data_IF_124003284532
#
_entry.id   IF_124003284532
#
_cell.length_a   1.000
_cell.length_b   1.000
_cell.length_c   1.000
_cell.angle_alpha   90.00
_cell.angle_beta   90.00
_cell.angle_gamma   90.00
#
_symmetry.space_group_name_H-M   'P 1'
#
loop_
_entity.id
_entity.type
_entity.pdbx_description
1 polymer ?
#
# COMPACT_ATOMS: atom_id res chain seq x y z
N UNK A 1 -75.98 34.72 -11.80
CA UNK A 1 -75.04 35.04 -12.14
C UNK A 1 -74.30 34.64 -10.61
N UNK A 2 -73.50 32.79 -10.85
CA UNK A 2 -72.22 32.49 -10.21
C UNK A 2 -71.17 32.51 -10.67
N UNK A 3 -70.26 33.42 -9.66
CA UNK A 3 -68.54 32.93 -9.69
C UNK A 3 -68.01 31.80 -9.60
N UNK A 4 -67.83 31.70 -10.36
CA UNK A 4 -66.73 30.50 -9.89
C UNK A 4 -65.76 30.75 -9.58
N UNK A 5 -65.11 30.24 -8.48
CA UNK A 5 -63.30 30.38 -7.57
C UNK A 5 -62.47 29.47 -8.53
N UNK A 6 -61.80 30.09 -8.59
CA UNK A 6 -60.26 29.38 -9.41
C UNK A 6 -59.61 29.16 -8.27
N UNK A 7 -58.81 27.68 -8.28
CA UNK A 7 -58.23 26.99 -7.06
C UNK A 7 -56.43 28.24 -7.56
N UNK A 8 -56.12 28.95 -6.87
CA UNK A 8 -54.36 28.44 -6.92
C UNK A 8 -53.86 27.29 -6.69
N UNK A 9 -52.80 27.00 -7.85
CA UNK A 9 -52.47 26.12 -7.46
C UNK A 9 -51.07 26.51 -6.84
N UNK A 10 -50.48 26.85 -5.83
CA UNK A 10 -49.09 26.85 -5.27
C UNK A 10 -47.76 26.01 -5.76
N UNK A 11 -47.39 25.93 -6.79
CA UNK A 11 -46.13 25.16 -7.34
C UNK A 11 -45.03 24.90 -6.17
N UNK A 12 -44.88 24.26 -5.59
CA UNK A 12 -43.46 24.02 -4.59
C UNK A 12 -42.41 24.07 -5.74
N UNK A 13 -41.82 24.62 -6.04
CA UNK A 13 -40.79 24.18 -6.52
C UNK A 13 -39.82 23.49 -6.03
N UNK A 14 -39.37 22.10 -5.90
CA UNK A 14 -38.11 21.15 -5.20
C UNK A 14 -37.21 21.77 -5.72
N UNK A 15 -36.68 22.18 -5.36
CA UNK A 15 -35.02 22.89 -5.86
C UNK A 15 -34.12 21.41 -5.21
N UNK A 16 -34.28 20.48 -5.69
CA UNK A 16 -33.24 19.32 -5.57
C UNK A 16 -31.89 19.92 -5.67
N UNK A 17 -31.37 20.42 -4.87
CA UNK A 17 -29.95 20.83 -4.75
C UNK A 17 -29.05 19.29 -5.15
N UNK A 18 -28.74 19.11 -6.16
CA UNK A 18 -28.00 18.24 -6.75
C UNK A 18 -26.08 18.31 -5.74
N UNK A 19 -26.39 17.84 -4.45
CA UNK A 19 -24.93 18.14 -3.92
C UNK A 19 -24.40 16.49 -4.66
N UNK A 20 -23.37 17.30 -5.45
CA UNK A 20 -22.17 16.77 -6.20
C UNK A 20 -21.83 16.01 -4.69
N UNK A 21 -21.55 14.68 -4.57
CA UNK A 21 -20.87 13.75 -3.71
C UNK A 21 -19.43 14.33 -3.93
N UNK A 22 -19.46 15.80 -3.25
CA UNK A 22 -18.03 15.62 -2.63
C UNK A 22 -17.58 14.52 -1.50
N UNK A 23 -16.83 13.91 -1.58
CA UNK A 23 -16.33 13.02 -0.84
C UNK A 23 -15.81 14.18 0.06
N UNK A 24 -16.77 13.84 2.12
CA UNK A 24 -16.73 14.73 2.70
C UNK A 24 -15.20 14.15 3.12
N UNK A 25 -14.03 15.51 2.99
CA UNK A 25 -12.73 15.37 3.51
C UNK A 25 -12.61 15.04 5.36
N UNK A 26 -12.01 14.03 6.27
CA UNK A 26 -11.53 13.63 7.44
C UNK A 26 -11.71 15.03 7.82
N UNK A 27 -12.51 15.58 9.21
CA UNK A 27 -12.16 17.12 9.40
C UNK A 27 -11.33 16.33 10.43
N UNK A 28 -10.61 18.11 11.26
CA UNK A 28 -9.59 18.41 11.83
C UNK A 28 -9.71 17.32 13.15
N UNK A 29 -11.07 17.22 13.65
CA UNK A 29 -10.73 16.60 14.99
C UNK A 29 -10.96 15.20 14.61
N UNK A 30 -11.64 14.26 13.71
CA UNK A 30 -11.32 13.30 13.42
C UNK A 30 -9.85 12.73 13.07
N UNK A 31 -9.12 13.67 12.41
CA UNK A 31 -7.83 13.54 11.91
C UNK A 31 -6.92 13.74 13.16
N UNK A 32 -7.15 14.36 14.20
CA UNK A 32 -6.67 14.76 15.81
C UNK A 32 -6.39 13.49 16.44
N UNK A 33 -7.35 12.03 15.95
CA UNK A 33 -7.15 11.16 16.95
C UNK A 33 -6.35 10.33 15.84
N UNK A 34 -5.55 10.30 15.20
CA UNK A 34 -4.94 9.62 14.40
C UNK A 34 -3.40 9.38 15.51
N UNK A 35 -2.59 9.00 15.85
CA UNK A 35 -1.71 8.59 16.90
C UNK A 35 -2.08 8.59 18.17
N UNK A 36 -3.28 8.90 18.76
CA UNK A 36 -3.72 9.13 20.15
C UNK A 36 -4.69 7.70 20.22
N UNK A 37 -5.94 7.30 19.65
CA UNK A 37 -7.06 7.17 19.56
C UNK A 37 -6.71 5.75 18.49
N UNK A 38 -6.81 6.29 17.27
CA UNK A 38 -6.38 5.49 16.61
C UNK A 38 -4.70 5.49 16.49
N UNK A 39 -4.27 4.24 15.86
CA UNK A 39 -2.82 3.83 14.91
C UNK A 39 -2.33 5.25 13.79
N UNK A 40 -1.47 5.81 14.01
CA UNK A 40 -1.16 6.80 12.94
C UNK A 40 -1.64 6.47 11.63
N UNK A 41 -1.75 5.22 10.85
CA UNK A 41 -2.24 5.08 9.77
C UNK A 41 -3.50 4.81 9.69
N UNK A 42 -4.46 4.98 10.84
CA UNK A 42 -6.20 4.75 10.77
C UNK A 42 -6.34 3.55 11.58
N UNK A 43 -5.80 2.61 11.51
CA UNK A 43 -6.67 1.40 12.26
C UNK A 43 -6.76 1.93 13.77
N UNK A 44 -7.35 0.59 13.91
CA UNK A 44 -7.89 0.77 15.56
C UNK A 44 -6.65 0.24 16.12
N UNK A 45 -6.51 1.22 17.73
CA UNK A 45 -5.56 0.72 18.36
C UNK A 45 -5.99 0.14 19.53
N UNK A 46 -6.78 -0.43 19.77
CA UNK A 46 -7.37 -1.19 20.72
C UNK A 46 -6.96 -2.79 20.35
N UNK A 47 -6.73 -3.89 21.11
CA UNK A 47 -7.15 -5.16 20.91
C UNK A 47 -8.66 -5.77 20.38
N UNK A 48 -8.26 -6.31 19.36
CA UNK A 48 -10.03 -7.45 19.25
C UNK A 48 -10.82 -7.89 20.41
N UNK A 49 -11.72 -8.44 20.15
CA UNK A 49 -12.72 -9.04 21.25
C UNK A 49 -12.00 -10.42 21.75
N UNK A 50 -11.79 -11.00 20.86
CA UNK A 50 -11.08 -12.11 21.55
C UNK A 50 -9.68 -12.35 21.22
N UNK A 51 -8.96 -11.17 21.37
CA UNK A 51 -7.38 -10.91 21.56
C UNK A 51 -6.75 -11.38 20.75
N UNK A 52 -6.73 -12.17 19.46
CA UNK A 52 -6.29 -12.86 18.80
C UNK A 52 -4.91 -10.97 18.17
N UNK A 53 -5.57 -10.06 18.10
CA UNK A 53 -4.62 -8.86 17.27
C UNK A 53 -4.95 -8.06 18.74
N UNK A 54 -3.23 -7.35 19.29
CA UNK A 54 -3.22 -7.30 20.44
C UNK A 54 -3.65 -5.54 20.33
N UNK A 55 -3.39 -4.98 21.14
CA UNK A 55 -3.19 -3.30 21.23
C UNK A 55 -1.85 -2.67 20.38
N UNK A 56 -2.05 -1.91 19.36
CA UNK A 56 -0.69 -1.22 19.44
C UNK A 56 -0.46 -0.53 20.70
N UNK A 57 1.24 -1.17 21.21
CA UNK A 57 1.87 -0.84 21.86
C UNK A 57 3.17 -0.06 21.47
N UNK A 58 3.60 0.99 20.82
CA UNK A 58 5.27 0.98 19.80
C UNK A 58 5.85 1.31 21.03
N UNK A 59 6.78 0.36 20.58
CA UNK A 59 8.60 -0.01 21.49
C UNK A 59 9.73 0.64 20.23
N UNK A 60 9.46 0.31 19.39
CA UNK A 60 10.29 0.72 18.47
C UNK A 60 10.51 1.23 17.31
N UNK A 61 11.38 2.35 16.69
CA UNK A 61 11.59 2.36 15.52
C UNK A 61 12.41 1.98 14.67
N UNK A 62 11.98 0.96 13.85
CA UNK A 62 13.40 0.54 13.59
C UNK A 62 13.17 -1.14 13.98
N UNK A 63 14.64 -1.90 13.87
CA UNK A 63 15.00 -2.54 15.05
C UNK A 63 15.15 -2.42 16.81
N UNK A 64 14.70 -3.25 17.15
CA UNK A 64 14.58 -3.58 18.41
C UNK A 64 16.40 -3.33 18.72
N UNK A 65 16.65 -2.78 19.83
CA UNK A 65 17.40 -2.79 20.39
C UNK A 65 18.63 -4.22 21.04
N UNK A 66 19.86 -4.22 20.60
CA UNK A 66 20.70 -5.41 20.83
C UNK A 66 20.46 -6.68 19.75
N UNK A 67 19.96 -6.36 18.14
CA UNK A 67 20.22 -6.73 17.67
C UNK A 67 21.34 -6.05 16.57
N UNK A 68 22.21 -7.51 16.22
CA UNK A 68 23.38 -7.02 15.37
C UNK A 68 23.11 -7.06 13.59
N UNK A 69 23.28 -5.39 12.87
CA UNK A 69 22.63 -5.05 12.32
C UNK A 69 23.68 -4.39 11.38
N UNK A 70 24.16 -4.97 10.28
CA UNK A 70 25.72 -4.02 9.88
C UNK A 70 24.70 -2.46 9.32
N UNK A 71 23.67 -2.25 8.51
CA UNK A 71 23.17 -1.03 7.98
C UNK A 71 22.40 -1.81 6.61
N UNK A 72 22.00 -0.69 5.87
CA UNK A 72 21.79 -0.44 4.22
C UNK A 72 22.39 -1.53 3.68
N UNK A 73 21.96 -2.47 3.02
CA UNK A 73 22.82 -3.78 2.19
C UNK A 73 22.54 -5.19 2.67
N UNK A 74 22.35 -5.07 3.91
CA UNK A 74 22.67 -6.15 5.00
C UNK A 74 21.15 -6.82 4.99
N UNK A 75 20.75 -8.09 5.16
CA UNK A 75 20.22 -9.11 5.67
C UNK A 75 19.13 -8.38 6.94
N UNK A 76 17.97 -7.82 7.44
CA UNK A 76 17.48 -7.80 8.84
C UNK A 76 17.47 -9.08 9.50
N UNK A 77 17.90 -8.50 10.86
CA UNK A 77 17.52 -9.88 11.61
C UNK A 77 15.81 -9.83 11.69
N UNK A 78 15.36 -11.12 12.21
CA UNK A 78 14.51 -11.28 12.46
C UNK A 78 14.33 -10.95 13.98
N UNK A 79 13.96 -10.04 14.70
CA UNK A 79 13.73 -10.28 16.07
C UNK A 79 12.84 -11.13 17.01
N UNK A 80 12.10 -11.90 15.99
CA UNK A 80 11.44 -13.09 16.93
C UNK A 80 12.10 -14.16 16.55
N UNK A 81 13.70 -14.46 15.87
CA UNK A 81 13.68 -15.59 15.94
C UNK A 81 13.82 -17.20 16.68
N UNK A 82 13.85 -17.17 17.78
CA UNK A 82 13.54 -17.67 18.91
C UNK A 82 11.95 -17.85 19.38
N UNK A 83 11.05 -17.32 18.77
CA UNK A 83 9.79 -17.71 18.73
C UNK A 83 9.44 -19.00 18.00
N UNK A 84 8.52 -19.60 18.83
CA UNK A 84 7.97 -20.94 18.58
C UNK A 84 6.81 -20.73 17.87
N UNK A 85 5.89 -21.44 17.11
CA UNK A 85 4.06 -21.13 16.94
C UNK A 85 3.21 -21.63 17.91
N UNK A 86 2.41 -20.79 18.50
CA UNK A 86 1.27 -21.09 18.78
C UNK A 86 0.45 -22.15 18.27
N UNK A 87 0.27 -22.45 16.98
CA UNK A 87 -0.55 -23.40 16.45
C UNK A 87 0.09 -23.66 14.85
N UNK A 88 0.22 -24.78 14.93
CA UNK A 88 0.17 -25.64 13.10
C UNK A 88 -0.52 -25.96 12.97
N UNK A 89 -1.30 -25.97 11.84
CA UNK A 89 -2.39 -26.09 11.17
C UNK A 89 -1.53 -27.33 10.18
N UNK A 90 -2.49 -28.46 9.70
CA UNK A 90 -1.71 -29.61 8.92
C UNK A 90 -3.36 -29.97 8.13
N UNK A 91 -2.61 -31.05 7.68
CA UNK A 91 -3.89 -31.79 6.65
C UNK A 91 -4.75 -32.60 8.00
N UNK A 92 -4.13 -32.99 9.02
CA UNK A 92 -4.75 -33.58 9.71
C UNK A 92 -5.68 -32.78 10.58
N UNK A 93 -5.87 -31.50 10.90
CA UNK A 93 -6.62 -30.63 11.59
C UNK A 93 -6.73 -29.16 10.89
N UNK A 94 -6.78 -28.66 10.21
CA UNK A 94 -7.00 -27.58 9.45
C UNK A 94 -8.48 -27.54 8.96
N UNK A 95 -9.51 -28.63 9.09
CA UNK A 95 -10.90 -28.75 8.85
C UNK A 95 -11.25 -28.11 10.70
N UNK A 96 -10.62 -27.98 11.77
CA UNK A 96 -10.75 -27.21 13.20
C UNK A 96 -10.74 -25.61 12.94
N UNK A 97 -9.58 -25.56 11.94
CA UNK A 97 -9.94 -24.01 11.90
C UNK A 97 -10.05 -23.11 10.27
N UNK A 98 -11.31 -24.00 9.90
CA UNK A 98 -11.76 -23.72 8.18
C UNK A 98 -12.25 -22.42 8.48
N UNK A 99 -12.46 -21.67 9.02
CA UNK A 99 -13.55 -20.48 9.18
C UNK A 99 -12.31 -19.33 9.18
N UNK A 100 -10.74 -19.82 9.18
CA UNK A 100 -9.87 -19.02 9.22
C UNK A 100 -9.14 -19.17 8.13
N UNK A 101 -9.25 -19.69 7.11
CA UNK A 101 -8.54 -20.51 6.07
C UNK A 101 -9.65 -20.10 4.65
N UNK A 102 -9.11 -19.41 3.80
CA UNK A 102 -9.57 -19.82 2.26
C UNK A 102 -10.29 -20.74 1.74
N UNK A 103 -11.03 -21.28 0.84
CA UNK A 103 -11.14 -22.36 -0.18
C UNK A 103 -9.78 -22.77 -0.83
N UNK A 104 -8.53 -21.95 -1.12
CA UNK A 104 -7.63 -22.18 -1.50
C UNK A 104 -6.63 -23.02 -0.47
N UNK A 105 -6.67 -21.95 0.29
CA UNK A 105 -5.79 -22.77 1.85
C UNK A 105 -6.24 -24.52 1.97
N UNK A 106 -7.59 -24.82 2.03
CA UNK A 106 -7.88 -26.13 2.86
C UNK A 106 -8.15 -26.39 0.94
N UNK A 107 -8.20 -26.23 0.24
CA UNK A 107 -7.52 -27.26 -0.72
C UNK A 107 -6.01 -27.58 -1.17
N UNK A 108 -5.21 -26.39 -0.49
CA UNK A 108 -3.59 -27.03 -0.15
C UNK A 108 -3.63 -28.17 0.71
N UNK A 109 -4.07 -28.16 1.68
CA UNK A 109 -4.18 -29.47 3.07
C UNK A 109 -4.82 -30.43 2.72
N UNK A 110 -6.09 -30.95 1.25
CA UNK A 110 -6.24 -31.95 1.10
C UNK A 110 -5.43 -32.43 -0.52
N UNK A 111 -4.75 -31.56 -0.52
CA UNK A 111 -4.26 -32.02 -1.86
C UNK A 111 -2.46 -32.62 -1.80
N UNK A 112 -2.09 -31.29 -0.48
CA UNK A 112 -0.39 -31.99 -0.30
C UNK A 112 -0.26 -32.16 1.49
N UNK A 113 -0.30 -33.60 1.64
CA UNK A 113 -0.69 -34.04 3.24
C UNK A 113 0.38 -33.36 4.06
N UNK A 114 1.87 -33.10 3.52
CA UNK A 114 3.13 -32.47 4.18
C UNK A 114 2.94 -30.58 4.17
N UNK A 115 2.13 -30.26 3.54
CA UNK A 115 1.64 -28.51 3.37
C UNK A 115 0.88 -28.41 5.14
N UNK A 116 1.98 -27.15 5.79
CA UNK A 116 1.41 -26.80 7.43
C UNK A 116 1.57 -24.81 6.91
N UNK A 117 0.89 -24.84 7.75
CA UNK A 117 0.91 -23.19 8.07
C UNK A 117 1.45 -22.89 9.94
N UNK A 118 2.26 -22.65 10.02
CA UNK A 118 2.60 -22.14 11.40
C UNK A 118 2.00 -20.74 11.82
N UNK A 119 1.23 -20.59 12.88
CA UNK A 119 0.56 -19.15 13.54
C UNK A 119 1.44 -18.77 14.81
N UNK A 120 1.63 -17.38 14.33
CA UNK A 120 2.73 -17.10 15.52
C UNK A 120 1.47 -15.33 15.74
N UNK A 121 2.39 -15.52 17.29
CA UNK A 121 1.45 -14.45 18.39
C UNK A 121 1.60 -12.78 17.06
N UNK A 122 0.34 -12.43 16.55
CA UNK A 122 0.56 -11.10 16.01
C UNK A 122 1.29 -10.04 16.99
N UNK A 123 2.31 -9.20 16.30
CA UNK A 123 2.61 -8.01 16.97
C UNK A 123 2.04 -6.36 16.53
N UNK A 124 2.09 -5.74 17.18
CA UNK A 124 1.98 -4.57 16.99
C UNK A 124 2.61 -3.27 18.04
N UNK A 125 4.03 -3.37 17.77
CA UNK A 125 5.29 -2.82 18.58
C UNK A 125 5.71 -1.97 17.96
N UNK A 126 5.70 -2.00 16.63
CA UNK A 126 6.74 -0.95 15.81
C UNK A 126 5.87 0.25 15.96
N UNK A 127 6.75 1.78 16.10
CA UNK A 127 6.38 2.63 15.71
C UNK A 127 6.65 2.92 14.38
N UNK A 128 5.81 4.50 14.12
CA UNK A 128 6.09 4.76 12.99
C UNK A 128 6.84 6.34 13.28
N UNK A 129 7.66 6.84 12.45
CA UNK A 129 8.91 7.95 12.41
C UNK A 129 7.32 8.98 12.33
N UNK A 130 7.99 10.27 13.66
CA UNK A 130 7.13 11.16 13.81
C UNK A 130 6.77 12.21 12.43
N UNK A 131 7.88 12.03 11.55
CA UNK A 131 7.83 13.08 10.34
C UNK A 131 6.97 12.50 9.34
N UNK A 132 6.53 10.74 9.61
CA UNK A 132 5.87 10.36 8.73
C UNK A 132 4.13 10.69 9.26
N UNK A 133 4.18 10.47 10.62
CA UNK A 133 2.88 10.42 11.22
C UNK A 133 2.12 12.12 11.00
N UNK A 134 3.16 13.08 11.08
CA UNK A 134 2.69 14.55 10.94
C UNK A 134 2.26 14.20 9.33
N UNK A 135 3.02 13.88 8.24
CA UNK A 135 2.74 13.97 6.78
C UNK A 135 1.02 13.22 6.61
N UNK A 136 1.30 11.86 7.56
CA UNK A 136 -0.05 11.24 7.13
C UNK A 136 -1.63 12.02 7.95
N UNK A 137 -1.18 12.69 8.77
CA UNK A 137 -2.17 13.45 9.40
C UNK A 137 -2.38 14.85 8.87
N UNK A 138 -1.44 15.34 8.39
CA UNK A 138 -1.68 16.04 7.23
C UNK A 138 -2.23 16.07 5.78
N UNK A 139 -1.89 14.73 5.56
CA UNK A 139 -3.05 13.70 4.36
C UNK A 139 -4.57 13.93 4.64
N UNK A 140 -5.02 13.26 5.65
CA UNK A 140 -6.49 13.31 5.94
C UNK A 140 -7.36 14.20 6.16
N UNK A 141 -6.34 15.31 5.87
CA UNK A 141 -7.81 16.68 6.35
C UNK A 141 -6.92 17.22 4.06
N UNK A 142 -6.38 16.90 3.72
CA UNK A 142 -5.80 17.92 2.70
C UNK A 142 -6.23 17.34 1.30
N UNK A 143 -5.24 15.83 1.95
CA UNK A 143 -5.51 14.86 0.33
C UNK A 143 -6.40 14.63 0.06
N UNK A 144 -6.69 14.62 -1.50
CA UNK A 144 -8.22 14.14 -2.38
C UNK A 144 -8.18 13.59 -3.61
N UNK A 145 -8.79 12.64 -4.14
CA UNK A 145 -9.09 12.09 -5.25
C UNK A 145 -10.07 12.91 -5.96
N UNK A 146 -9.67 12.66 -6.95
CA UNK A 146 -9.98 13.71 -8.58
C UNK A 146 -10.31 13.10 -9.75
N UNK A 147 -11.32 13.40 -11.00
CA UNK A 147 -11.34 13.06 -11.89
C UNK A 147 -11.65 11.79 -12.33
N UNK A 148 -12.37 11.65 -11.09
CA UNK A 148 -12.92 9.48 -11.04
C UNK A 148 -12.29 9.61 -9.77
N UNK A 149 -11.31 8.28 -10.35
CA UNK A 149 -10.29 7.91 -9.22
C UNK A 149 -8.89 7.87 -9.99
N UNK A 150 -8.41 8.99 -10.70
CA UNK A 150 -7.44 8.87 -11.55
C UNK A 150 -6.42 9.75 -11.18
N UNK A 151 -6.39 10.81 -10.20
CA UNK A 151 -5.29 11.75 -9.75
C UNK A 151 -5.52 11.72 -8.26
N UNK A 152 -4.71 11.98 -7.87
CA UNK A 152 -4.62 12.91 -6.65
C UNK A 152 -3.74 13.75 -6.25
N UNK A 153 -4.36 14.75 -5.19
CA UNK A 153 -3.98 15.72 -5.45
C UNK A 153 -3.55 16.21 -3.64
N UNK A 154 -3.01 17.50 -4.14
CA UNK A 154 -2.76 17.49 -2.49
C UNK A 154 -2.02 16.76 -1.39
N UNK A 155 -0.94 15.72 -1.92
CA UNK A 155 -0.36 14.83 -1.43
C UNK A 155 1.82 14.98 -0.98
N UNK A 156 1.40 14.71 0.54
CA UNK A 156 2.69 15.24 0.74
C UNK A 156 3.75 14.11 1.37
N UNK A 157 3.81 12.50 0.81
CA UNK A 157 4.24 11.71 1.45
C UNK A 157 3.42 10.83 2.25
N UNK A 158 3.68 9.62 3.24
CA UNK A 158 3.19 8.81 3.79
C UNK A 158 2.08 8.19 3.14
N UNK A 159 0.63 7.54 3.97
CA UNK A 159 -0.20 7.19 3.29
C UNK A 159 -0.95 7.81 3.51
N UNK A 160 -1.86 8.31 1.73
CA UNK A 160 -2.74 9.36 1.54
C UNK A 160 -3.77 9.42 2.29
N UNK A 161 -4.68 8.44 2.58
CA UNK A 161 -5.76 8.32 3.05
C UNK A 161 -6.17 7.41 4.63
N UNK A 162 -5.57 7.75 5.45
CA UNK A 162 -5.32 6.79 6.92
C UNK A 162 -6.90 6.60 7.33
N UNK A 163 -7.58 7.63 7.29
CA UNK A 163 -9.29 7.53 7.40
C UNK A 163 -9.97 7.35 5.96
N UNK A 164 -9.81 5.83 5.28
CA UNK A 164 -10.76 6.06 3.87
C UNK A 164 -11.70 6.11 4.12
N UNK A 165 -12.76 6.92 3.07
CA UNK A 165 -13.98 6.82 3.00
C UNK A 165 -14.79 6.42 2.14
N UNK A 166 -14.19 5.63 0.70
CA UNK A 166 -14.42 4.71 -0.32
C UNK A 166 -13.51 4.16 -0.89
N UNK A 167 -13.78 3.24 -1.83
CA UNK A 167 -12.73 2.23 -2.21
C UNK A 167 -12.04 3.08 -3.13
N UNK A 168 -12.17 4.39 -3.70
CA UNK A 168 -10.79 5.18 -4.77
C UNK A 168 -9.84 5.34 -3.49
N UNK A 169 -10.30 5.59 -2.23
CA UNK A 169 -9.39 5.96 -1.41
C UNK A 169 -7.94 4.85 -0.67
N UNK A 170 -8.99 3.79 -0.69
CA UNK A 170 -8.21 2.35 -0.49
C UNK A 170 -6.94 2.16 -1.61
N UNK A 171 -7.29 2.02 -2.23
CA UNK A 171 -7.04 1.90 -3.71
C UNK A 171 -5.72 2.78 -3.73
N UNK A 172 -5.87 3.97 -3.63
CA UNK A 172 -4.43 5.11 -3.54
C UNK A 172 -3.75 4.83 -2.53
N UNK A 173 -4.15 4.25 -1.71
CA UNK A 173 -3.46 3.89 0.02
C UNK A 173 -2.83 2.33 -0.40
N UNK A 174 -3.02 1.59 -1.35
CA UNK A 174 -1.86 0.78 -2.05
C UNK A 174 -0.82 1.26 -2.32
N UNK A 175 -0.72 2.05 -3.24
CA UNK A 175 0.33 2.97 -3.73
C UNK A 175 0.99 3.77 -3.08
N UNK A 176 0.60 4.65 -2.04
CA UNK A 176 1.19 5.60 -0.93
C UNK A 176 1.57 4.81 0.78
N UNK A 177 0.97 3.13 0.35
CA UNK A 177 1.51 2.94 1.95
C UNK A 177 3.14 2.85 2.42
N UNK A 178 4.03 2.89 1.14
CA UNK A 178 5.52 3.60 1.55
C UNK A 178 5.74 4.01 2.20
N UNK A 179 6.07 4.36 3.62
CA UNK A 179 6.51 5.41 4.21
C UNK A 179 8.03 5.92 3.77
N UNK A 180 9.37 4.64 3.06
CA UNK A 180 10.44 5.17 2.84
C UNK A 180 10.55 6.09 1.42
N UNK A 181 11.50 6.68 1.88
CA UNK A 181 12.03 7.87 0.62
C UNK A 181 12.29 7.00 -0.42
N UNK A 182 13.57 5.88 -0.31
CA UNK A 182 14.15 4.71 -1.36
C UNK A 182 14.49 4.02 -0.65
N UNK A 183 14.59 2.75 -1.36
CA UNK A 183 15.07 1.38 -1.08
C UNK A 183 15.38 0.68 -1.95
N UNK A 184 16.53 -0.03 -2.27
CA UNK A 184 17.18 -1.31 -2.82
C UNK A 184 16.69 -2.57 -1.90
N UNK A 185 16.73 -3.83 -3.66
CA UNK A 185 16.31 -4.96 -2.38
C UNK A 185 16.72 -5.82 -3.64
N UNK A 186 17.09 -7.06 -3.65
CA UNK A 186 17.86 -8.23 -4.36
C UNK A 186 16.65 -9.36 -4.40
N UNK A 187 16.44 -10.01 -5.05
CA UNK A 187 15.30 -10.91 -5.09
C UNK A 187 15.28 -12.01 -5.63
N UNK A 188 15.06 -13.63 -5.82
CA UNK A 188 15.46 -14.70 -6.68
C UNK A 188 13.94 -15.32 -6.32
N UNK A 189 13.51 -15.06 -7.57
CA UNK A 189 12.15 -15.91 -8.26
C UNK A 189 12.26 -17.21 -8.57
N UNK A 190 11.27 -18.29 -8.26
CA UNK A 190 11.22 -19.65 -8.75
C UNK A 190 9.69 -20.22 -9.36
N UNK A 191 9.88 -19.92 -10.80
CA UNK A 191 8.91 -20.94 -11.24
C UNK A 191 9.09 -21.98 -11.33
N UNK A 192 7.88 -22.60 -10.84
CA UNK A 192 7.78 -24.35 -10.49
C UNK A 192 7.00 -24.60 -11.20
N UNK A 193 7.37 -25.62 -11.95
CA UNK A 193 6.82 -26.29 -13.25
C UNK A 193 5.79 -27.59 -12.49
N UNK A 194 4.87 -28.05 -13.15
CA UNK A 194 4.28 -29.36 -12.87
C UNK A 194 5.29 -30.36 -12.88
N UNK A 195 6.21 -30.66 -13.89
CA UNK A 195 7.04 -31.63 -13.85
C UNK A 195 8.73 -31.15 -12.96
N UNK A 196 8.66 -30.66 -12.36
CA UNK A 196 9.40 -30.03 -10.92
C UNK A 196 10.34 -29.52 -11.44
N UNK A 197 10.14 -29.09 -12.93
CA UNK A 197 11.70 -28.18 -13.81
C UNK A 197 11.22 -26.81 -12.20
N UNK A 198 12.62 -25.75 -12.70
CA UNK A 198 12.42 -24.47 -12.07
C UNK A 198 12.97 -23.28 -12.91
N UNK A 199 12.68 -22.89 -13.29
CA UNK A 199 12.91 -21.72 -13.73
C UNK A 199 13.65 -20.30 -12.89
N UNK A 200 14.54 -20.33 -12.79
CA UNK A 200 15.27 -19.22 -12.26
C UNK A 200 15.34 -17.37 -12.67
N UNK A 201 14.65 -16.60 -11.64
CA UNK A 201 14.46 -15.42 -11.79
C UNK A 201 15.36 -14.53 -11.01
N UNK A 202 16.20 -13.50 -11.26
CA UNK A 202 16.62 -12.63 -10.41
C UNK A 202 16.94 -11.09 -11.05
N UNK A 203 16.66 -10.33 -9.40
CA UNK A 203 16.14 -8.89 -10.16
C UNK A 203 16.79 -8.56 -9.00
N UNK A 204 17.32 -7.29 -9.09
CA UNK A 204 18.04 -6.13 -8.37
C UNK A 204 16.96 -5.00 -8.89
N UNK A 205 16.48 -4.29 -7.98
CA UNK A 205 15.12 -4.29 -7.97
C UNK A 205 15.71 -2.34 -6.83
N UNK A 206 15.35 -1.22 -7.59
CA UNK A 206 15.30 0.24 -7.11
C UNK A 206 13.97 0.76 -6.81
N UNK A 207 13.59 1.56 -5.61
CA UNK A 207 12.20 2.38 -5.69
C UNK A 207 12.68 3.51 -4.92
N UNK A 208 12.09 4.67 -5.24
CA UNK A 208 12.28 5.90 -4.80
C UNK A 208 11.05 6.57 -5.02
N UNK A 209 10.50 7.25 -3.75
CA UNK A 209 9.03 7.57 -3.36
C UNK A 209 9.55 9.90 -2.92
N UNK A 210 9.61 10.08 -4.02
CA UNK A 210 10.00 11.33 -4.09
C UNK A 210 9.16 12.21 -3.13
N UNK A 211 8.11 11.89 -2.75
CA UNK A 211 7.18 12.46 -1.93
C UNK A 211 7.81 12.30 0.24
N UNK A 212 7.83 11.18 -0.41
CA UNK A 212 8.74 10.59 1.40
C UNK A 212 10.01 11.30 1.60
N UNK A 213 11.22 12.66 0.72
CA UNK A 213 11.80 12.83 1.35
C UNK A 213 11.75 13.42 2.27
N UNK A 214 12.76 13.19 2.87
CA UNK A 214 12.80 13.97 4.34
C UNK A 214 13.71 15.39 4.50
N UNK A 215 14.26 15.60 3.90
CA UNK A 215 14.02 17.65 3.46
C UNK A 215 13.22 17.58 2.99
N UNK A 216 11.86 17.71 2.18
CA UNK A 216 10.70 17.93 2.52
C UNK A 216 9.84 18.47 3.41
N UNK A 217 9.69 19.74 3.38
CA UNK A 217 8.47 20.39 4.70
C UNK A 217 7.46 19.68 4.36
N UNK A 218 6.35 18.80 5.75
CA UNK A 218 5.32 18.53 5.69
C UNK A 218 4.44 20.04 5.03
N UNK A 219 3.22 19.31 4.11
CA UNK A 219 2.57 20.12 3.66
C UNK A 219 3.08 20.76 1.97
N UNK A 220 4.28 20.10 1.71
CA UNK A 220 4.87 19.80 0.64
C UNK A 220 4.29 18.91 -0.54
N UNK A 221 3.86 19.61 -1.75
CA UNK A 221 2.29 19.04 -2.56
C UNK A 221 3.15 19.06 -3.78
N UNK A 222 4.62 19.80 -4.12
CA UNK A 222 5.53 19.52 -5.48
C UNK A 222 6.20 18.61 -4.98
N UNK A 223 6.46 17.69 -6.13
CA UNK A 223 7.90 17.03 -6.17
C UNK A 223 9.04 17.38 -6.80
N UNK A 224 9.93 17.63 -5.94
CA UNK A 224 10.97 18.17 -6.52
C UNK A 224 11.49 18.07 -7.47
N UNK A 225 10.94 16.53 -8.63
CA UNK A 225 10.93 15.87 -9.56
C UNK A 225 10.25 15.91 -10.90
N UNK A 226 9.47 16.73 -10.60
CA UNK A 226 7.87 16.39 -11.42
C UNK A 226 6.69 15.65 -10.42
N UNK A 227 5.82 14.98 -11.14
CA UNK A 227 4.47 14.66 -10.84
C UNK A 227 4.55 13.78 -10.82
N UNK A 228 5.65 12.82 -9.77
CA UNK A 228 5.57 11.52 -9.83
C UNK A 228 5.73 10.56 -8.68
N UNK A 229 4.92 9.80 -8.38
CA UNK A 229 4.52 9.52 -6.91
C UNK A 229 5.90 8.30 -6.66
N UNK A 230 6.08 7.36 -7.61
CA UNK A 230 7.13 6.24 -7.63
C UNK A 230 7.86 6.51 -8.89
N UNK A 231 9.51 6.28 -8.83
CA UNK A 231 10.09 6.02 -9.67
C UNK A 231 10.96 4.51 -9.10
N UNK A 232 10.51 3.89 -10.21
CA UNK A 232 11.45 1.98 -9.88
C UNK A 232 12.69 2.20 -11.21
N UNK A 233 13.71 1.57 -10.67
CA UNK A 233 15.01 0.54 -11.42
C UNK A 233 15.14 -0.52 -11.33
N UNK A 234 14.77 -1.59 -12.83
CA UNK A 234 15.47 -2.59 -12.42
C UNK A 234 16.41 -3.30 -12.83
N UNK A 235 17.19 -4.46 -12.67
CA UNK A 235 18.10 -4.82 -13.57
C UNK A 235 17.76 -6.50 -13.20
N UNK A 236 17.89 -7.18 -14.35
CA UNK A 236 17.67 -8.83 -14.45
C UNK A 236 19.39 -8.88 -14.06
N UNK A 237 19.39 -9.95 -13.08
CA UNK A 237 20.76 -10.78 -13.23
C UNK A 237 20.18 -11.84 -13.54
N UNK A 238 19.18 -12.54 -13.55
CA UNK A 238 19.01 -14.27 -14.14
C UNK A 238 17.33 -14.36 -14.87
N UNK A 239 17.54 -15.16 -15.70
CA UNK A 239 18.24 -15.59 -16.13
C UNK A 239 19.52 -15.67 -17.12
N UNK A 240 20.53 -16.21 -17.80
CA UNK A 240 21.42 -15.47 -18.88
C UNK A 240 20.86 -15.11 -19.61
N UNK A 241 19.87 -15.45 -20.53
CA UNK A 241 19.29 -14.74 -21.88
C UNK A 241 18.56 -13.26 -21.68
N UNK A 242 18.38 -13.08 -20.41
CA UNK A 242 18.36 -11.69 -20.05
C UNK A 242 18.50 -10.54 -18.89
N UNK A 243 20.06 -11.46 -18.82
CA UNK A 243 20.97 -10.79 -18.11
C UNK A 243 21.39 -9.15 -18.27
N UNK A 244 21.62 -8.36 -17.89
CA UNK A 244 21.91 -7.00 -17.88
C UNK A 244 20.18 -6.16 -19.12
N UNK A 245 19.28 -6.69 -18.64
CA UNK A 245 18.37 -6.14 -19.31
C UNK A 245 18.00 -5.40 -18.11
N UNK A 246 17.64 -4.14 -18.47
CA UNK A 246 17.21 -2.65 -17.41
C UNK A 246 15.80 -2.47 -17.88
N UNK A 247 15.09 -1.84 -16.68
CA UNK A 247 13.81 -1.19 -16.63
C UNK A 247 13.75 0.05 -15.80
N UNK A 248 13.09 0.87 -15.72
CA UNK A 248 12.91 2.28 -15.74
C UNK A 248 11.75 2.52 -15.49
N UNK A 249 10.66 2.95 -14.86
CA UNK A 249 9.42 3.05 -14.52
C UNK A 249 9.09 4.21 -13.92
N UNK A 250 7.95 5.71 -14.25
CA UNK A 250 7.81 6.73 -13.71
C UNK A 250 6.52 7.15 -13.72
N UNK A 251 5.97 6.46 -12.34
CA UNK A 251 4.49 6.73 -12.31
C UNK A 251 3.50 7.92 -11.41
N UNK A 252 3.05 8.56 -12.10
CA UNK A 252 2.45 9.82 -12.38
C UNK A 252 1.48 9.90 -10.91
N UNK A 253 1.25 11.18 -10.22
CA UNK A 253 -0.52 11.06 -9.39
C UNK A 253 -1.44 11.80 -10.30
N UNK A 254 -1.28 12.25 -11.46
CA UNK A 254 -2.11 12.25 -12.70
C UNK A 254 -2.36 11.26 -13.58
N UNK A 255 -2.98 10.37 -13.31
CA UNK A 255 -3.06 9.21 -14.64
C UNK A 255 -4.02 9.85 -15.65
N UNK A 256 -5.20 10.62 -15.47
CA UNK A 256 -5.48 11.28 -16.58
C UNK A 256 -5.18 11.87 -17.80
N UNK A 257 -4.08 12.86 -17.09
CA UNK A 257 -3.18 14.03 -17.59
C UNK A 257 -2.03 13.09 -18.58
N UNK A 258 -1.44 12.26 -17.46
CA UNK A 258 -0.32 11.76 -17.87
C UNK A 258 -0.08 9.91 -17.75
N UNK A 259 0.59 9.46 -18.41
CA UNK A 259 0.48 8.19 -18.78
C UNK A 259 2.26 7.39 -17.52
N UNK A 260 2.05 6.49 -17.39
CA UNK A 260 3.43 5.96 -16.80
C UNK A 260 4.35 6.30 -18.14
N UNK A 261 5.42 6.63 -17.42
CA UNK A 261 7.13 6.14 -18.51
C UNK A 261 7.31 5.16 -17.76
N UNK A 262 7.99 4.67 -19.18
CA UNK A 262 9.00 3.23 -18.97
C UNK A 262 9.68 3.20 -20.16
N UNK A 263 11.11 3.04 -19.71
CA UNK A 263 12.00 2.72 -20.67
C UNK A 263 12.80 1.33 -20.48
N UNK A 264 13.13 0.18 -21.00
CA UNK A 264 13.55 -0.77 -20.96
C UNK A 264 15.23 -0.34 -21.84
N UNK A 265 15.97 -0.75 -21.58
CA UNK A 265 17.13 -1.46 -21.79
C UNK A 265 17.47 -2.88 -22.04
N UNK A 266 18.51 -3.32 -23.34
CA UNK A 266 18.64 -4.58 -24.20
C UNK A 266 19.97 -4.65 -24.15
N UNK A 267 20.92 -5.43 -23.02
CA UNK A 267 22.56 -5.29 -23.29
C UNK A 267 22.63 -5.90 -24.87
N UNK A 268 21.89 -6.88 -25.46
CA UNK A 268 22.25 -7.41 -26.49
C UNK A 268 22.12 -6.49 -27.59
N UNK A 269 21.26 -5.96 -28.10
CA UNK A 269 21.13 -4.80 -28.98
C UNK A 269 21.59 -3.24 -28.52
N UNK A 270 22.32 -3.14 -27.02
CA UNK A 270 22.64 -2.13 -26.71
C UNK A 270 21.60 -0.66 -27.00
N UNK A 271 20.59 -1.27 -26.76
CA UNK A 271 19.71 0.47 -26.84
C UNK A 271 18.63 0.59 -25.99
N UNK A 272 18.38 1.66 -25.32
CA UNK A 272 17.43 1.91 -24.62
C UNK A 272 16.07 2.39 -26.00
N UNK A 273 14.70 1.63 -25.01
CA UNK A 273 13.42 2.13 -25.99
C UNK A 273 12.12 2.53 -24.85
N UNK A 274 11.45 3.16 -25.44
CA UNK A 274 10.28 3.61 -25.11
C UNK A 274 9.51 2.12 -24.53
N UNK A 275 9.12 2.14 -23.70
CA UNK A 275 8.44 0.69 -23.82
C UNK A 275 6.40 1.61 -23.46
N UNK A 276 5.75 1.78 -23.87
CA UNK A 276 4.73 2.51 -24.11
C UNK A 276 3.67 1.54 -23.70
N UNK A 277 3.62 -0.07 -23.48
CA UNK A 277 2.89 -1.08 -23.46
C UNK A 277 3.05 -2.02 -22.08
N UNK A 278 3.89 -1.23 -21.37
CA UNK A 278 3.97 -1.57 -19.98
C UNK A 278 2.77 -0.80 -19.08
N UNK A 279 2.00 -1.66 -18.88
CA UNK A 279 0.72 -1.05 -18.22
C UNK A 279 0.44 -0.71 -16.68
N UNK A 280 -0.19 -0.60 -16.55
CA UNK A 280 -0.80 -1.02 -14.71
C UNK A 280 -1.02 -2.21 -14.69
N UNK A 281 -0.49 -3.10 -13.81
CA UNK A 281 -0.44 -4.85 -13.05
C UNK A 281 -0.68 -4.71 -12.06
#
# INVERSE_FOLDING_TARGET
MRYAKRPVVTALASVLLAAGLAHAKVSEEEAATLGTERHPFGAEKGANADGSIPEWTPKWLGLPPGLDYAGPGETRPNPYADEKPILVITAQNYKEHAENLSEGQQALFERYPEYRILVYPTRRDFDVNERIKERVKWNAVHTEVSNGVETLKNYNGGMAFPIPTGVPELMWNMRTANCYESYHVAYDGYGVFANGERAHDAVDFWQSNPFNNPANPVGTTEAVVGDYIVWTFSERLAPQSTKGQMTVVQDPMDFKNHKRNAWTYDPGTRRVRKAPAIGYD
#
